data_IF_345436515128
#
_entry.id   IF_345436515128
#
_cell.length_a   1.000
_cell.length_b   1.000
_cell.length_c   1.000
_cell.angle_alpha   90.00
_cell.angle_beta   90.00
_cell.angle_gamma   90.00
#
_symmetry.space_group_name_H-M   'P 1'
#
loop_
_entity.id
_entity.type
_entity.pdbx_description
1 polymer ?
#
# COMPACT_ATOMS: atom_id res chain seq x y z
N UNK A 1 6.04 6.65 -17.55
CA UNK A 1 4.74 6.17 -16.72
C UNK A 1 4.52 7.19 -15.95
N UNK A 2 3.59 8.22 -16.45
CA UNK A 2 2.76 9.66 -15.76
C UNK A 2 1.99 9.42 -14.52
N UNK A 3 2.55 9.09 -13.22
CA UNK A 3 1.36 8.71 -12.33
C UNK A 3 0.74 9.56 -12.05
N UNK A 4 -0.58 9.11 -11.58
CA UNK A 4 -1.66 10.01 -11.85
C UNK A 4 -2.64 9.27 -9.92
N UNK A 5 -3.10 10.94 -9.50
CA UNK A 5 -3.40 10.33 -8.41
C UNK A 5 -4.96 10.50 -8.33
N UNK A 6 -5.94 8.82 -8.29
CA UNK A 6 -6.99 9.01 -8.94
C UNK A 6 -8.10 9.72 -7.15
N UNK A 7 -7.44 9.28 -6.08
CA UNK A 7 -8.35 9.38 -5.13
C UNK A 7 -6.93 9.94 -3.88
N UNK A 8 -6.97 11.15 -3.63
CA UNK A 8 -5.63 12.00 -2.64
C UNK A 8 -6.11 11.46 -0.77
N UNK A 9 -7.40 11.45 -0.74
CA UNK A 9 -7.71 10.77 0.59
C UNK A 9 -6.75 9.42 1.14
N UNK A 10 -7.80 8.31 0.32
CA UNK A 10 -7.70 7.08 0.23
C UNK A 10 -5.72 6.59 0.07
N UNK A 11 -5.01 7.50 -0.52
CA UNK A 11 -3.52 7.41 -1.00
C UNK A 11 -3.26 7.67 0.19
N UNK A 12 -3.09 8.64 1.08
CA UNK A 12 -2.67 9.18 1.94
C UNK A 12 -2.76 8.03 2.99
N UNK A 13 -4.06 7.46 3.47
CA UNK A 13 -4.21 6.44 4.64
C UNK A 13 -3.18 5.02 4.22
N UNK A 14 -3.35 4.79 2.84
CA UNK A 14 -2.29 4.00 2.12
C UNK A 14 -0.70 3.82 2.70
N UNK A 15 -0.17 5.29 2.45
CA UNK A 15 0.86 5.86 2.43
C UNK A 15 1.46 6.06 3.98
N UNK A 16 0.62 6.09 4.96
CA UNK A 16 0.65 6.00 6.36
C UNK A 16 0.56 4.76 6.56
N UNK A 17 0.17 3.98 6.28
CA UNK A 17 0.35 2.32 7.01
C UNK A 17 1.31 2.13 6.01
N UNK A 18 1.69 2.69 4.99
CA UNK A 18 2.87 1.46 4.39
C UNK A 18 4.38 2.37 4.68
N UNK A 19 4.42 3.57 5.26
CA UNK A 19 5.30 4.22 5.72
C UNK A 19 5.48 5.17 7.06
N UNK A 20 4.50 4.59 7.49
CA UNK A 20 4.26 5.21 9.03
C UNK A 20 5.23 4.78 9.89
N UNK A 21 5.62 4.86 11.35
CA UNK A 21 6.60 4.54 12.18
C UNK A 21 6.25 3.42 12.96
N UNK A 22 4.90 2.52 12.75
CA UNK A 22 4.20 1.63 13.42
C UNK A 22 4.69 0.13 12.27
N UNK A 23 5.32 -0.47 13.29
CA UNK A 23 5.76 -1.47 12.30
C UNK A 23 4.63 -2.91 12.38
N UNK A 24 3.81 -3.37 13.20
CA UNK A 24 2.23 -3.94 13.62
C UNK A 24 1.54 -3.79 12.04
N UNK A 25 0.95 -2.38 12.36
CA UNK A 25 -0.03 -2.42 10.77
C UNK A 25 0.61 -2.66 9.08
N UNK A 26 2.20 -2.46 9.29
CA UNK A 26 2.65 -2.82 8.48
C UNK A 26 2.64 -4.14 7.91
N UNK A 27 3.05 -4.95 8.97
CA UNK A 27 3.48 -6.56 8.74
C UNK A 27 1.72 -6.83 8.73
N UNK A 28 0.49 -6.63 8.93
CA UNK A 28 -0.49 -6.96 8.50
C UNK A 28 -0.87 -6.90 7.40
N UNK A 29 -0.65 -5.40 6.79
CA UNK A 29 -0.97 -5.50 5.71
C UNK A 29 -0.47 -6.15 4.99
N UNK A 30 1.10 -6.66 4.64
CA UNK A 30 2.14 -7.11 4.44
C UNK A 30 1.46 -8.73 4.05
N UNK A 31 1.38 -9.46 5.14
CA UNK A 31 0.63 -10.60 5.33
C UNK A 31 -0.45 -10.89 4.78
N UNK A 32 -1.53 -9.98 4.71
CA UNK A 32 -2.93 -10.06 3.86
C UNK A 32 -2.81 -9.77 2.56
N UNK A 33 -2.19 -8.85 2.20
CA UNK A 33 -2.04 -8.97 0.48
C UNK A 33 -0.85 -9.34 -0.41
N UNK A 34 0.05 -10.46 0.49
CA UNK A 34 1.24 -11.04 -0.17
C UNK A 34 0.91 -12.05 -1.10
N UNK A 35 -0.43 -12.53 -0.99
CA UNK A 35 -0.67 -13.60 -1.53
C UNK A 35 -1.71 -13.29 -2.92
N UNK A 36 -2.38 -12.35 -2.68
CA UNK A 36 -3.39 -11.45 -3.44
C UNK A 36 -2.34 -10.73 -5.08
N UNK A 37 -1.01 -10.52 -4.71
CA UNK A 37 -0.46 -9.90 -6.13
C UNK A 37 0.28 -11.08 -6.70
N UNK A 38 0.02 -11.32 -7.34
CA UNK A 38 0.45 -12.64 -8.44
C UNK A 38 1.57 -11.94 -9.42
N UNK A 39 1.24 -10.48 -10.27
CA UNK A 39 1.66 -9.49 -11.06
C UNK A 39 1.76 -8.05 -10.71
N UNK A 40 2.66 -7.54 -10.33
CA UNK A 40 2.85 -5.94 -10.23
C UNK A 40 3.02 -5.19 -11.49
N UNK A 41 3.38 -6.61 -12.50
CA UNK A 41 4.70 -5.42 -13.76
C UNK A 41 3.98 -5.86 -14.80
N UNK A 42 2.62 -5.88 -15.12
CA UNK A 42 2.07 -5.78 -16.71
C UNK A 42 1.74 -4.52 -16.48
#
# INVERSE_FOLDING_TARGET
>A
VQVKIEDAESADDIFTTLMGDKVEPRREFIQNHALEVSELDI
#
